data_IF_131175907730
#
_entry.id   IF_131175907730
#
_cell.length_a   1.000
_cell.length_b   1.000
_cell.length_c   1.000
_cell.angle_alpha   90.00
_cell.angle_beta   90.00
_cell.angle_gamma   90.00
#
_symmetry.space_group_name_H-M   'P 1'
#
loop_
_entity.id
_entity.type
_entity.pdbx_description
1 polymer ?
#
# COMPACT_ATOMS: atom_id res chain seq x y z
N UNK A 1 16.24 7.84 -5.52
CA UNK A 1 15.74 6.53 -6.45
C UNK A 1 15.74 5.51 -5.74
N UNK A 2 14.98 4.26 -5.31
CA UNK A 2 14.73 3.68 -5.07
C UNK A 2 15.63 2.50 -5.61
N UNK A 3 15.94 1.61 -4.18
CA UNK A 3 17.15 0.43 -4.96
C UNK A 3 16.25 -1.03 -4.25
N UNK A 4 14.99 -0.82 -3.44
CA UNK A 4 14.56 -2.21 -3.15
C UNK A 4 13.72 -2.50 -4.25
N UNK A 5 13.69 -3.85 -3.96
CA UNK A 5 12.30 -4.62 -4.99
C UNK A 5 11.11 -4.39 -4.70
N UNK A 6 10.38 -4.09 -5.16
CA UNK A 6 8.88 -3.97 -4.56
C UNK A 6 7.81 -5.14 -5.24
N UNK A 7 6.39 -5.29 -4.34
CA UNK A 7 5.75 -6.55 -4.90
C UNK A 7 4.75 -5.73 -4.87
N UNK A 8 3.96 -6.43 -6.41
CA UNK A 8 2.89 -5.71 -6.60
C UNK A 8 1.42 -6.96 -6.66
N UNK A 9 0.64 -7.53 -6.34
CA UNK A 9 -0.04 -8.54 -6.83
C UNK A 9 -0.77 -8.37 -8.20
N UNK A 10 -0.81 -9.13 -8.59
CA UNK A 10 -1.69 -9.07 -10.21
C UNK A 10 -3.10 -8.24 -10.50
N UNK A 11 -4.06 -8.59 -9.60
CA UNK A 11 -5.42 -7.78 -9.29
C UNK A 11 -4.72 -6.12 -9.19
N UNK A 12 -4.10 -6.19 -8.13
CA UNK A 12 -4.03 -4.36 -7.86
C UNK A 12 -3.17 -3.73 -9.09
N UNK A 13 -1.91 -4.89 -10.08
CA UNK A 13 -1.53 -3.90 -10.92
C UNK A 13 -2.14 -3.85 -11.85
N UNK A 14 -3.52 -4.71 -12.22
CA UNK A 14 -4.49 -4.69 -13.19
C UNK A 14 -5.05 -3.34 -13.08
N UNK A 15 -5.44 -2.92 -11.64
CA UNK A 15 -6.61 -1.64 -11.18
C UNK A 15 -5.73 -0.71 -11.32
N UNK A 16 -4.32 -0.75 -10.66
CA UNK A 16 -3.63 0.59 -10.84
C UNK A 16 -2.97 1.01 -12.41
N UNK A 17 -2.61 0.03 -12.88
CA UNK A 17 -2.12 0.19 -14.89
C UNK A 17 -3.60 0.94 -15.19
N UNK A 18 -4.71 0.52 -15.04
CA UNK A 18 -6.07 1.25 -15.80
C UNK A 18 -6.26 2.65 -14.91
N UNK A 19 -5.77 3.01 -13.79
CA UNK A 19 -6.24 3.91 -13.03
C UNK A 19 -5.52 4.78 -14.09
N UNK A 20 -3.90 4.63 -13.96
CA UNK A 20 -3.04 5.49 -14.67
C UNK A 20 -3.45 6.08 -16.07
N UNK A 21 -3.52 4.80 -17.08
CA UNK A 21 -4.63 4.91 -17.88
C UNK A 21 -5.35 6.49 -17.86
N UNK A 22 -6.26 6.13 -16.87
CA UNK A 22 -7.24 6.98 -17.46
C UNK A 22 -7.10 8.31 -17.28
N UNK A 23 -5.71 8.49 -16.11
CA UNK A 23 -5.47 9.83 -15.16
C UNK A 23 -5.02 10.66 -16.45
N UNK A 24 -4.53 9.95 -17.28
CA UNK A 24 -3.48 10.46 -18.26
C UNK A 24 -3.64 11.72 -19.04
N UNK A 25 -5.18 11.04 -19.29
CA UNK A 25 -6.60 12.34 -20.25
C UNK A 25 -7.08 13.16 -19.15
N UNK A 26 -6.48 12.98 -18.01
CA UNK A 26 -7.14 13.96 -16.53
C UNK A 26 -6.25 15.40 -16.94
N UNK A 27 -7.33 16.40 -16.90
CA UNK A 27 -6.57 17.72 -16.86
C UNK A 27 -6.05 18.11 -15.69
N UNK A 28 -7.11 17.43 -14.52
CA UNK A 28 -6.71 17.64 -12.68
C UNK A 28 -5.57 16.99 -12.53
N UNK A 29 -4.99 16.08 -12.94
CA UNK A 29 -3.93 14.99 -12.37
C UNK A 29 -2.40 15.82 -12.99
N UNK A 30 -1.92 15.56 -11.56
CA UNK A 30 -0.09 15.94 -12.00
C UNK A 30 0.75 14.87 -12.96
N UNK A 31 0.73 15.01 -13.89
CA UNK A 31 1.34 13.85 -14.52
C UNK A 31 2.87 13.73 -14.32
N UNK A 32 3.35 14.30 -13.04
CA UNK A 32 4.97 14.31 -12.68
C UNK A 32 4.34 13.32 -11.77
N UNK A 33 3.39 13.30 -10.92
CA UNK A 33 3.20 12.09 -10.08
C UNK A 33 2.84 10.63 -10.97
N UNK A 34 1.71 11.01 -11.66
CA UNK A 34 1.62 9.38 -12.43
C UNK A 34 3.28 8.86 -13.28
N UNK A 35 4.15 9.73 -13.56
CA UNK A 35 5.03 9.55 -14.35
C UNK A 35 6.04 8.49 -12.78
N UNK A 36 5.81 8.97 -11.61
CA UNK A 36 6.20 8.57 -10.74
C UNK A 36 6.02 7.04 -10.34
N UNK A 37 4.45 7.58 -10.38
CA UNK A 37 4.15 5.93 -10.03
C UNK A 37 4.28 5.19 -11.03
N UNK A 38 3.92 5.55 -12.01
CA UNK A 38 4.19 4.31 -13.40
C UNK A 38 5.99 3.84 -13.05
N UNK A 39 6.40 4.24 -13.14
CA UNK A 39 7.91 4.18 -12.94
C UNK A 39 8.22 3.43 -12.14
N UNK A 40 7.42 3.44 -10.57
CA UNK A 40 7.23 2.29 -9.43
C UNK A 40 6.75 1.18 -9.89
N UNK A 41 5.56 1.21 -10.76
CA UNK A 41 4.81 0.03 -11.39
C UNK A 41 5.58 -0.99 -12.60
N UNK A 42 6.13 0.11 -13.21
CA UNK A 42 7.62 -0.73 -14.18
C UNK A 42 8.63 -1.57 -13.95
N UNK A 43 8.48 -1.37 -12.41
CA UNK A 43 9.98 -2.00 -12.04
C UNK A 43 9.49 -2.87 -10.63
N UNK A 44 8.16 -2.99 -10.36
CA UNK A 44 7.86 -3.84 -9.73
C UNK A 44 7.15 -5.53 -10.00
N UNK A 45 8.02 -6.04 -9.27
CA UNK A 45 7.96 -7.79 -9.52
C UNK A 45 6.11 -7.83 -9.20
N UNK A 46 5.74 -8.81 -10.08
CA UNK A 46 3.91 -9.33 -10.46
C UNK A 46 4.16 -10.63 -9.25
N UNK A 47 3.16 -10.48 -8.30
CA UNK A 47 3.26 -11.58 -8.09
C UNK A 47 1.25 -12.35 -7.94
N UNK A 48 1.03 -13.20 -7.17
CA UNK A 48 -0.55 -13.78 -7.35
C UNK A 48 -0.62 -13.16 -5.76
N UNK A 49 -1.81 -12.88 -5.33
CA UNK A 49 -2.27 -12.40 -4.18
C UNK A 49 -1.86 -13.52 -2.67
N UNK A 50 -1.78 -14.89 -3.44
CA UNK A 50 -1.28 -15.77 -2.56
C UNK A 50 0.39 -15.91 -2.17
N UNK A 51 0.90 -15.69 -3.04
CA UNK A 51 2.45 -15.40 -2.74
C UNK A 51 3.03 -13.85 -2.32
N UNK A 52 2.35 -12.99 -2.08
CA UNK A 52 2.48 -11.34 -1.38
C UNK A 52 3.25 -11.82 -0.13
N UNK A 53 4.53 -11.41 0.26
CA UNK A 53 5.01 -11.37 1.26
C UNK A 53 3.97 -10.80 2.45
N UNK A 54 3.71 -11.02 3.37
CA UNK A 54 3.12 -10.69 4.53
C UNK A 54 3.38 -9.01 5.31
N UNK A 55 4.94 -8.49 4.88
CA UNK A 55 4.94 -7.65 5.25
C UNK A 55 5.51 -6.34 4.25
N UNK A 56 4.74 -7.01 2.94
CA UNK A 56 4.73 -5.59 2.24
C UNK A 56 3.44 -4.94 2.01
N UNK A 57 3.27 -3.74 1.65
CA UNK A 57 2.72 -2.63 1.53
C UNK A 57 1.72 -3.05 0.07
N UNK A 58 0.39 -3.59 0.42
CA UNK A 58 -0.18 -3.77 -0.68
C UNK A 58 -1.48 -2.39 -0.73
N UNK A 59 -2.19 -2.07 -1.73
CA UNK A 59 -3.08 -1.68 -1.97
C UNK A 59 -4.16 -1.65 -0.70
N UNK A 60 -4.74 -1.12 -0.17
CA UNK A 60 -5.65 -0.92 1.16
C UNK A 60 -4.82 -1.28 2.25
N UNK A 61 -3.63 -1.98 2.34
CA UNK A 61 -2.89 -1.81 3.59
C UNK A 61 -3.00 -0.52 4.43
N UNK A 62 -2.54 -0.88 5.81
CA UNK A 62 -2.50 -0.46 6.51
C UNK A 62 -1.25 -0.21 7.15
N UNK A 63 -0.24 0.44 6.81
CA UNK A 63 1.05 0.82 7.59
C UNK A 63 1.41 1.83 8.58
N UNK A 64 2.12 1.15 9.75
CA UNK A 64 3.45 2.50 10.43
C UNK A 64 4.21 2.83 9.81
N UNK A 65 4.71 4.20 9.92
CA UNK A 65 5.97 4.61 9.48
C UNK A 65 6.42 5.40 10.12
N UNK A 66 8.06 5.57 10.01
CA UNK A 66 8.21 6.84 10.94
C UNK A 66 9.34 7.62 9.92
N UNK A 67 8.52 9.03 10.11
CA UNK A 67 9.66 9.84 9.63
C UNK A 67 10.69 10.27 10.29
N UNK A 68 11.54 9.61 9.58
CA UNK A 68 13.08 10.03 10.54
C UNK A 68 13.53 11.23 10.49
N UNK A 69 12.90 12.18 9.63
CA UNK A 69 13.12 13.59 9.75
C UNK A 69 12.92 13.98 11.11
N UNK A 70 11.62 13.79 11.57
CA UNK A 70 10.60 14.49 12.70
C UNK A 70 10.92 13.40 13.65
N UNK A 71 11.11 11.83 13.55
CA UNK A 71 11.14 11.65 14.69
C UNK A 71 9.70 10.83 15.04
N UNK A 72 8.80 11.17 14.40
CA UNK A 72 7.18 10.90 13.93
C UNK A 72 6.89 9.39 13.86
N UNK A 73 6.13 8.68 14.19
CA UNK A 73 5.53 7.69 13.55
C UNK A 73 3.95 8.06 13.35
N UNK A 74 3.49 7.55 11.97
CA UNK A 74 2.39 8.28 11.68
C UNK A 74 1.52 6.73 11.36
N UNK A 75 0.28 6.55 11.59
CA UNK A 75 -0.22 5.64 10.85
C UNK A 75 -1.09 5.86 9.25
N UNK A 76 -0.87 4.69 8.22
CA UNK A 76 -1.54 5.15 6.92
C UNK A 76 -2.49 3.86 6.77
N UNK A 77 -3.57 4.06 5.77
CA UNK A 77 -3.59 3.26 5.07
C UNK A 77 -3.78 3.74 3.49
N UNK A 78 -3.05 2.42 2.20
CA UNK A 78 -2.97 3.45 1.35
C UNK A 78 -3.85 3.10 0.28
N UNK A 79 -4.47 4.04 -0.31
CA UNK A 79 -5.82 3.90 -1.15
C UNK A 79 -6.25 4.34 -2.60
N UNK A 80 -6.91 4.23 -3.03
CA UNK A 80 -7.26 4.62 -4.57
C UNK A 80 -7.06 6.35 -4.61
N UNK A 81 -6.89 6.94 -5.63
CA UNK A 81 -7.81 8.60 -4.97
C UNK A 81 -8.91 8.40 -4.97
N UNK A 82 -9.73 8.03 -5.60
CA UNK A 82 -11.40 8.31 -4.97
C UNK A 82 -11.57 7.84 -3.78
N UNK A 83 -10.40 7.14 -2.62
CA UNK A 83 -10.92 7.04 -1.37
C UNK A 83 -9.66 7.69 -0.67
N UNK A 84 -9.02 8.57 -1.23
CA UNK A 84 -8.21 9.55 -0.61
C UNK A 84 -8.99 10.30 0.52
N UNK A 85 -8.50 10.19 2.06
CA UNK A 85 -8.88 11.07 2.83
C UNK A 85 -8.42 11.01 3.77
N UNK A 86 -6.55 12.36 3.90
CA UNK A 86 -5.75 12.07 4.59
C UNK A 86 -6.45 12.71 6.50
N UNK A 87 -7.75 13.26 6.68
CA UNK A 87 -7.85 13.29 8.05
C UNK A 87 -8.53 12.10 8.50
N UNK A 88 -8.78 10.68 7.85
CA UNK A 88 -8.86 9.35 8.44
C UNK A 88 -7.83 8.53 8.26
N UNK A 89 -6.83 9.35 7.81
CA UNK A 89 -5.03 8.37 7.60
C UNK A 89 -5.48 7.64 6.14
N UNK A 90 -6.21 7.90 5.45
CA UNK A 90 -6.41 7.36 3.83
C UNK A 90 -5.37 8.15 3.06
N UNK A 91 -4.57 7.68 2.41
CA UNK A 91 -3.56 8.74 1.74
C UNK A 91 -3.52 7.71 0.47
N UNK A 92 -3.52 8.57 -0.96
CA UNK A 92 -3.72 8.25 -1.95
C UNK A 92 -2.47 7.86 -2.89
N UNK A 93 -2.53 6.85 -3.43
CA UNK A 93 -1.11 6.10 -4.28
C UNK A 93 -1.05 7.00 -5.14
N UNK A 94 -1.88 7.82 -5.51
CA UNK A 94 -0.45 9.31 -6.40
C UNK A 94 -0.26 10.63 -5.68
N UNK A 95 -0.33 10.27 -4.05
CA UNK A 95 0.13 11.09 -3.50
C UNK A 95 1.77 10.81 -3.33
N UNK A 96 3.02 11.91 -3.22
CA UNK A 96 4.36 11.42 -3.22
C UNK A 96 4.58 9.97 -1.90
N UNK A 97 3.82 10.05 -0.76
CA UNK A 97 4.45 9.38 -0.32
C UNK A 97 3.78 8.12 -0.05
N UNK A 98 2.21 7.74 -0.53
CA UNK A 98 1.69 7.00 -1.41
C UNK A 98 2.73 5.91 -2.34
N UNK A 99 2.78 7.21 -3.70
CA UNK A 99 3.53 6.09 -4.35
C UNK A 99 5.24 5.71 -4.19
N UNK A 100 5.78 6.32 -3.01
CA UNK A 100 6.73 5.77 -2.19
C UNK A 100 6.63 4.60 -1.52
N UNK A 101 5.52 4.39 -0.86
CA UNK A 101 5.68 3.49 0.07
C UNK A 101 4.88 1.85 -0.58
N UNK A 102 4.45 2.13 -1.34
CA UNK A 102 3.60 1.05 -2.77
C UNK A 102 4.71 0.20 -2.65
N UNK A 103 4.09 -1.03 -2.51
CA UNK A 103 4.85 -2.40 -2.43
C UNK A 103 6.37 -2.57 -1.80
N UNK A 104 6.78 -1.67 -0.54
CA UNK A 104 8.09 -1.68 -0.22
C UNK A 104 7.57 -3.06 1.16
N UNK A 105 8.10 -2.75 1.70
CA UNK A 105 8.59 -4.07 3.01
C UNK A 105 8.87 -3.71 4.27
N UNK A 106 8.45 -3.91 5.24
CA UNK A 106 8.80 -3.70 6.79
C UNK A 106 10.57 -3.28 6.78
N UNK A 107 10.93 -2.14 7.40
CA UNK A 107 12.27 -1.60 7.60
C UNK A 107 13.02 -1.18 6.41
N UNK A 108 12.06 -1.12 4.96
CA UNK A 108 12.64 -0.31 4.26
C UNK A 108 12.63 1.06 4.38
N UNK A 109 13.46 1.99 4.21
CA UNK A 109 13.68 3.17 4.24
C UNK A 109 13.22 3.91 2.78
N UNK A 110 12.55 4.63 2.74
CA UNK A 110 12.35 5.50 1.51
C UNK A 110 12.57 6.84 1.84
N UNK A 111 12.78 7.72 0.50
CA UNK A 111 13.47 9.22 0.91
C UNK A 111 12.98 9.67 -0.93
N UNK A 112 12.04 11.20 -0.38
CA UNK A 112 12.13 11.52 -1.67
C UNK A 112 12.28 13.33 -1.68
N UNK A 113 12.10 13.96 -2.73
CA UNK A 113 12.84 15.42 -2.62
C UNK A 113 10.99 16.35 -2.36
N UNK A 114 11.32 17.10 -1.37
CA UNK A 114 10.35 18.01 -1.16
C UNK A 114 10.73 19.82 -1.27
N UNK A 115 10.02 20.05 -1.31
CA UNK A 115 10.73 21.55 -0.96
C UNK A 115 11.22 22.09 0.14
N UNK A 116 12.48 22.17 0.06
CA UNK A 116 13.45 22.48 1.39
C UNK A 116 14.46 21.35 1.67
N UNK A 117 14.27 20.26 1.22
CA UNK A 117 15.06 19.50 1.38
C UNK A 117 14.49 18.04 0.57
N UNK A 118 14.88 16.86 1.41
CA UNK A 118 15.09 15.41 1.28
C UNK A 118 13.79 14.49 2.61
N UNK A 119 12.75 13.98 2.51
CA UNK A 119 12.10 13.62 3.78
C UNK A 119 12.52 11.65 3.72
N UNK A 120 12.65 11.33 4.82
CA UNK A 120 12.94 9.59 4.72
C UNK A 120 12.12 9.30 5.85
N UNK A 121 11.34 8.33 5.33
CA UNK A 121 10.58 7.02 5.65
C UNK A 121 10.83 6.17 5.84
N UNK A 122 10.64 4.80 7.52
CA UNK A 122 10.84 4.01 7.65
C UNK A 122 9.68 3.19 7.71
N UNK A 123 9.42 2.22 6.39
CA UNK A 123 8.22 1.69 6.88
C UNK A 123 8.32 0.69 8.41
N UNK A 124 7.68 0.41 9.27
CA UNK A 124 7.93 0.25 10.73
C UNK A 124 7.42 -0.97 10.81
N UNK A 125 5.89 -1.22 10.32
CA UNK A 125 5.31 -2.26 10.43
C UNK A 125 3.80 -2.25 9.69
N UNK A 126 3.66 -3.74 8.64
CA UNK A 126 2.10 -3.40 8.37
C UNK A 126 1.29 -3.82 8.97
N UNK A 127 0.09 -3.14 9.67
CA UNK A 127 -0.42 -3.80 10.68
C UNK A 127 -1.88 -4.41 10.29
N UNK A 128 -2.11 -4.21 8.74
CA UNK A 128 -2.97 -4.68 8.00
C UNK A 128 -3.14 -4.87 6.66
N UNK A 129 -3.09 -6.45 5.81
CA UNK A 129 -2.83 -6.68 4.63
C UNK A 129 -4.36 -7.14 4.08
N UNK A 130 -4.33 -6.45 3.38
CA UNK A 130 -5.89 -7.35 2.85
C UNK A 130 -5.76 -8.78 2.12
N UNK A 131 -4.74 -9.36 1.45
CA UNK A 131 -4.10 -10.44 1.36
C UNK A 131 -3.85 -11.48 2.73
N UNK A 132 -3.12 -11.19 3.61
CA UNK A 132 -3.02 -12.21 4.24
C UNK A 132 -4.36 -11.86 5.09
N UNK A 133 -5.02 -10.89 5.35
CA UNK A 133 -6.25 -11.25 5.74
C UNK A 133 -7.01 -12.45 5.15
N UNK A 134 -7.26 -12.09 4.32
CA UNK A 134 -8.10 -13.06 3.25
C UNK A 134 -7.45 -14.87 3.58
N UNK A 135 -6.39 -15.40 3.76
CA UNK A 135 -5.03 -16.15 4.22
C UNK A 135 -5.73 -16.86 5.30
N UNK A 136 -5.75 -15.91 6.13
CA UNK A 136 -6.04 -15.84 7.84
C UNK A 136 -7.61 -16.48 8.03
N UNK A 137 -8.26 -16.17 7.32
CA UNK A 137 -9.89 -16.43 7.56
C UNK A 137 -10.64 -18.35 6.09
N UNK A 138 -9.83 -18.89 6.95
CA UNK A 138 -10.12 -20.31 6.13
C UNK A 138 -11.14 -20.93 6.99
N UNK A 139 -11.34 -21.59 7.39
CA UNK A 139 -12.32 -21.94 7.52
C UNK A 139 -13.10 -22.02 8.80
N UNK A 140 -12.89 -21.71 8.52
CA UNK A 140 -13.73 -20.80 9.07
C UNK A 140 -14.45 -20.67 9.08
N UNK A 141 -14.14 -21.01 9.05
CA UNK A 141 -14.62 -20.55 8.84
C UNK A 141 -15.33 -19.99 8.37
N UNK A 142 -15.00 -20.26 8.50
CA UNK A 142 -15.43 -20.05 8.65
C UNK A 142 -16.40 -19.46 8.87
N UNK A 143 -15.88 -19.90 9.28
CA UNK A 143 -16.97 -19.32 9.62
C UNK A 143 -17.04 -18.33 9.87
N UNK A 144 -17.02 -18.37 9.82
CA UNK A 144 -17.17 -17.97 10.11
C UNK A 144 -17.61 -17.22 10.14
N UNK A 145 -17.52 -17.81 10.44
CA UNK A 145 -17.59 -17.43 10.44
C UNK A 145 -17.94 -16.80 11.17
N UNK A 146 -17.29 -16.81 10.85
CA UNK A 146 -17.54 -16.26 11.35
C UNK A 146 -17.59 -15.68 12.39
N UNK A 147 -17.67 -16.14 12.56
CA UNK A 147 -18.06 -16.07 13.26
C UNK A 147 -18.03 -15.60 14.16
N UNK A 148 -18.20 -15.90 13.88
CA UNK A 148 -17.96 -16.57 14.62
C UNK A 148 -17.73 -16.55 15.15
N UNK A 149 -17.89 -16.64 15.14
CA UNK A 149 -17.44 -17.70 15.66
C UNK A 149 -17.96 -17.70 15.59
N UNK A 150 -17.56 -17.56 15.96
CA UNK A 150 -17.45 -18.38 16.21
C UNK A 150 -17.22 -18.48 16.74
N UNK A 151 -16.96 -18.84 17.00
CA UNK A 151 -16.72 -19.33 16.74
C UNK A 151 -16.69 -19.71 16.94
N UNK A 152 -16.27 -19.51 16.83
CA UNK A 152 -16.08 -19.79 16.61
C UNK A 152 -15.55 -20.42 16.32
N UNK A 153 -15.67 -20.20 16.89
CA UNK A 153 -15.84 -20.77 16.48
C UNK A 153 -15.42 -20.81 16.45
N UNK A 154 -16.20 -21.55 16.75
CA UNK A 154 -15.30 -21.64 16.24
C UNK A 154 -15.05 -21.53 16.23
N UNK A 155 -15.37 -21.95 16.51
CA UNK A 155 -15.16 -21.98 15.78
C UNK A 155 -15.32 -21.79 15.91
N UNK A 156 -15.45 -21.92 16.28
CA UNK A 156 -15.68 -22.38 15.98
C UNK A 156 -15.61 -21.91 15.91
#
# INVERSE_FOLDING_TARGET
>A
MQTYKIFINEPDMEQLSHMVDSARTSANTDQEQLNMLEGELDRAQIVSPFRIPADVVTMHSRVRVKDLNANKDSTHTLVFPRDADFAQGRISVLAPVGTAILGCRTGNVIEWKVPGGNRKLRIEEVLYQPERAGRAAPTLARRMTQKRPPVMRVSL
#
